data_IF_065697342530
#
_entry.id   IF_065697342530
#
_cell.length_a   1.000
_cell.length_b   1.000
_cell.length_c   1.000
_cell.angle_alpha   90.00
_cell.angle_beta   90.00
_cell.angle_gamma   90.00
#
_symmetry.space_group_name_H-M   'P 1'
#
loop_
_entity.id
_entity.type
_entity.pdbx_description
1 polymer ?
#
# COMPACT_ATOMS: atom_id res chain seq x y z
N UNK A 1 -30.10 13.40 -24.19
CA UNK A 1 -29.63 12.72 -25.42
C UNK A 1 -28.01 12.48 -25.53
N UNK A 2 -27.37 13.71 -24.83
CA UNK A 2 -26.24 13.83 -24.83
C UNK A 2 -25.62 12.75 -23.70
N UNK A 3 -26.11 12.81 -22.38
CA UNK A 3 -25.78 12.05 -21.28
C UNK A 3 -26.06 10.56 -21.64
N UNK A 4 -26.88 10.19 -22.39
CA UNK A 4 -27.37 8.86 -22.77
C UNK A 4 -25.97 8.39 -23.78
N UNK A 5 -25.58 9.41 -24.80
CA UNK A 5 -24.74 9.07 -25.78
C UNK A 5 -23.67 9.10 -25.42
N UNK A 6 -23.01 9.76 -23.78
CA UNK A 6 -21.78 10.04 -23.44
C UNK A 6 -21.57 8.50 -22.34
N UNK A 7 -22.54 8.06 -22.22
CA UNK A 7 -22.64 6.47 -21.32
C UNK A 7 -22.10 5.45 -22.38
N UNK A 8 -23.24 5.46 -23.10
CA UNK A 8 -22.86 4.48 -24.79
C UNK A 8 -21.58 4.84 -25.16
N UNK A 9 -21.07 5.37 -25.53
CA UNK A 9 -19.47 5.67 -26.00
C UNK A 9 -18.96 4.89 -24.97
N UNK A 10 -18.62 5.51 -23.26
CA UNK A 10 -17.83 4.80 -22.69
C UNK A 10 -17.88 2.91 -21.94
N UNK A 11 -19.33 2.82 -22.61
CA UNK A 11 -19.49 1.14 -22.27
C UNK A 11 -18.33 0.85 -23.50
N UNK A 12 -19.27 1.47 -25.00
CA UNK A 12 -18.31 1.01 -25.92
C UNK A 12 -17.04 0.60 -25.76
N UNK A 13 -16.48 2.01 -25.32
CA UNK A 13 -14.91 1.99 -25.19
C UNK A 13 -14.29 0.90 -23.68
N UNK A 14 -14.94 0.50 -23.45
CA UNK A 14 -14.70 -0.05 -21.60
C UNK A 14 -15.00 -1.56 -22.61
N UNK A 15 -16.19 -2.25 -23.06
CA UNK A 15 -16.05 -3.15 -23.87
C UNK A 15 -15.05 -3.63 -24.84
N UNK A 16 -14.95 -2.26 -26.03
CA UNK A 16 -13.67 -2.18 -27.34
C UNK A 16 -12.42 -2.98 -26.13
N UNK A 17 -11.94 -2.16 -25.07
CA UNK A 17 -10.72 -2.53 -24.25
C UNK A 17 -11.01 -3.88 -23.78
N UNK A 18 -12.19 -4.66 -23.36
CA UNK A 18 -11.99 -5.67 -22.89
C UNK A 18 -12.15 -6.94 -23.83
N UNK A 19 -12.38 -6.56 -25.17
CA UNK A 19 -12.63 -7.10 -26.62
C UNK A 19 -10.77 -7.12 -27.27
N UNK A 20 -10.23 -6.12 -26.55
CA UNK A 20 -8.92 -6.22 -27.32
C UNK A 20 -8.29 -7.33 -25.86
N UNK A 21 -8.51 -6.89 -24.81
CA UNK A 21 -7.74 -7.97 -24.18
C UNK A 21 -7.90 -9.35 -24.35
N UNK A 22 -9.40 -9.30 -24.54
CA UNK A 22 -9.66 -10.88 -24.55
C UNK A 22 -9.13 -11.66 -26.34
N UNK A 23 -9.00 -11.04 -27.37
CA UNK A 23 -9.04 -10.97 -28.33
C UNK A 23 -6.97 -10.72 -28.40
N UNK A 24 -6.39 -10.38 -27.06
CA UNK A 24 -5.09 -10.88 -27.35
C UNK A 24 -4.35 -11.91 -26.56
N UNK A 25 -5.82 -13.38 -26.77
CA UNK A 25 -4.97 -14.50 -26.14
C UNK A 25 -3.87 -14.85 -26.24
N UNK A 26 -2.85 -14.74 -27.39
CA UNK A 26 -1.42 -15.32 -27.37
C UNK A 26 -0.44 -14.42 -27.32
N UNK A 27 -1.18 -12.92 -26.88
CA UNK A 27 0.17 -11.99 -26.50
C UNK A 27 0.74 -12.75 -24.88
N UNK A 28 1.32 -13.40 -24.91
CA UNK A 28 1.87 -13.82 -23.35
C UNK A 28 2.93 -12.91 -22.89
N UNK A 29 1.92 -11.25 -22.82
CA UNK A 29 2.43 -10.16 -21.79
C UNK A 29 2.58 -11.20 -20.49
N UNK A 30 3.20 -12.02 -19.82
CA UNK A 30 3.17 -12.01 -18.56
C UNK A 30 3.87 -11.18 -17.71
N UNK A 31 3.65 -10.46 -16.23
CA UNK A 31 4.53 -9.74 -15.83
C UNK A 31 5.97 -10.01 -15.48
N UNK A 32 6.64 -9.53 -15.00
CA UNK A 32 8.19 -9.31 -15.32
C UNK A 32 8.79 -10.99 -14.50
N UNK A 33 8.77 -10.76 -13.25
CA UNK A 33 8.74 -12.02 -12.39
C UNK A 33 7.95 -13.33 -12.87
N UNK A 34 6.91 -13.41 -13.69
CA UNK A 34 6.37 -14.84 -14.17
C UNK A 34 7.32 -15.20 -15.52
N UNK A 35 7.41 -14.19 -16.58
CA UNK A 35 8.37 -14.60 -17.16
C UNK A 35 9.89 -15.18 -17.02
N UNK A 36 10.63 -14.26 -15.68
CA UNK A 36 11.86 -14.82 -15.58
C UNK A 36 11.85 -16.30 -14.98
N UNK A 37 10.46 -16.85 -14.18
CA UNK A 37 10.51 -18.04 -13.61
C UNK A 37 9.99 -18.97 -14.31
N UNK A 38 9.36 -18.67 -15.25
CA UNK A 38 7.89 -19.72 -15.71
C UNK A 38 6.96 -19.96 -15.14
N UNK A 39 6.61 -19.23 -13.64
CA UNK A 39 5.37 -19.57 -12.70
C UNK A 39 4.33 -18.67 -13.27
N UNK A 40 3.24 -19.13 -13.23
CA UNK A 40 1.95 -18.02 -13.21
C UNK A 40 1.91 -17.19 -11.47
N UNK A 41 1.44 -15.98 -11.85
CA UNK A 41 1.16 -15.19 -11.10
C UNK A 41 0.57 -16.17 -9.56
N UNK A 42 -0.29 -17.16 -9.66
CA UNK A 42 -1.02 -17.43 -8.22
C UNK A 42 0.11 -18.76 -7.77
N UNK A 43 1.22 -19.23 -8.47
CA UNK A 43 2.11 -19.87 -7.53
C UNK A 43 2.64 -19.11 -6.38
N UNK A 44 2.70 -17.49 -6.60
CA UNK A 44 3.13 -16.94 -5.52
C UNK A 44 2.48 -15.94 -4.57
N UNK A 45 0.89 -15.72 -5.19
CA UNK A 45 0.41 -14.66 -4.69
C UNK A 45 -1.28 -15.74 -4.58
N UNK A 46 -2.51 -15.03 -3.65
CA UNK A 46 -3.46 -15.47 -3.39
C UNK A 46 -3.91 -14.42 -4.09
N UNK A 47 -4.30 -12.75 -3.91
CA UNK A 47 -4.24 -12.19 -4.62
C UNK A 47 -3.18 -11.08 -4.95
N UNK A 48 -3.22 -10.51 -5.86
CA UNK A 48 -2.20 -8.88 -5.78
C UNK A 48 -2.53 -8.30 -4.76
N UNK A 49 -1.50 -7.62 -4.14
CA UNK A 49 0.31 -8.13 -3.69
C UNK A 49 0.16 -9.26 -2.99
N UNK A 50 -0.93 -9.92 -2.04
CA UNK A 50 -0.46 -10.61 -1.00
C UNK A 50 0.09 -11.97 -1.73
N UNK A 51 1.24 -12.62 -0.62
CA UNK A 51 2.48 -13.49 -0.89
C UNK A 51 1.77 -15.19 -0.48
N UNK A 52 2.01 -15.69 -1.21
CA UNK A 52 2.24 -17.16 -1.11
C UNK A 52 3.71 -17.21 -0.35
N UNK A 53 3.96 -18.67 0.20
CA UNK A 53 5.41 -19.27 0.96
C UNK A 53 6.35 -19.13 -0.52
N UNK A 54 6.32 -19.39 -1.50
CA UNK A 54 6.79 -19.25 -2.95
C UNK A 54 7.20 -17.93 -2.89
N UNK A 55 6.03 -16.97 -3.24
CA UNK A 55 6.20 -15.52 -3.32
C UNK A 55 7.34 -15.05 -2.02
N UNK A 56 7.33 -15.39 -1.00
CA UNK A 56 7.85 -14.66 0.10
C UNK A 56 9.24 -15.48 0.12
N UNK A 57 9.41 -16.55 -0.10
CA UNK A 57 11.01 -16.94 -0.36
C UNK A 57 11.90 -16.08 -1.86
N UNK A 58 11.25 -15.92 -2.71
CA UNK A 58 11.26 -15.35 -3.61
C UNK A 58 12.03 -13.62 -3.32
N UNK A 59 10.81 -13.35 -2.77
CA UNK A 59 11.23 -11.59 -2.27
C UNK A 59 12.38 -11.88 -1.31
N UNK A 60 12.45 -12.96 0.03
CA UNK A 60 13.68 -12.99 0.82
C UNK A 60 14.71 -13.13 -0.03
N UNK A 61 14.48 -13.99 -1.18
CA UNK A 61 16.12 -14.36 -1.96
C UNK A 61 16.36 -13.19 -2.84
N UNK A 62 15.74 -12.13 -2.77
CA UNK A 62 16.63 -10.61 -3.34
C UNK A 62 15.68 -10.75 -4.79
N UNK A 63 14.75 -11.47 -5.10
CA UNK A 63 14.10 -11.82 -6.22
C UNK A 63 14.62 -12.37 -7.21
N UNK A 64 15.35 -13.04 -6.78
CA UNK A 64 16.21 -14.46 -7.77
C UNK A 64 16.01 -15.60 -7.39
N UNK A 65 15.34 -16.64 -8.47
CA UNK A 65 14.89 -17.61 -8.35
C UNK A 65 16.52 -18.76 -8.29
N UNK A 66 17.17 -18.23 -9.27
CA UNK A 66 18.56 -19.04 -9.91
C UNK A 66 19.59 -17.88 -10.10
N UNK A 67 21.06 -17.83 -9.43
CA UNK A 67 22.02 -17.32 -9.21
C UNK A 67 22.96 -17.45 -10.60
N UNK A 68 22.44 -17.72 -11.77
CA UNK A 68 23.04 -18.45 -12.94
C UNK A 68 24.14 -17.01 -13.09
N UNK A 69 25.34 -16.62 -13.37
CA UNK A 69 25.46 -15.50 -14.05
C UNK A 69 25.55 -15.22 -15.42
N UNK A 70 24.48 -15.54 -15.56
CA UNK A 70 24.13 -15.46 -17.32
C UNK A 70 23.97 -13.74 -17.47
N UNK A 71 24.61 -13.54 -18.49
CA UNK A 71 24.35 -11.84 -19.17
C UNK A 71 22.92 -11.48 -19.20
N UNK A 72 22.17 -10.76 -19.07
CA UNK A 72 20.74 -10.23 -19.77
C UNK A 72 20.36 -10.59 -20.16
N UNK A 73 18.94 -11.37 -19.84
CA UNK A 73 18.55 -12.09 -20.88
C UNK A 73 17.30 -11.00 -21.52
N UNK A 74 17.47 -11.19 -22.88
CA UNK A 74 16.41 -9.74 -23.71
C UNK A 74 14.80 -10.73 -23.30
N UNK A 75 13.68 -9.98 -23.08
CA UNK A 75 13.26 -8.90 -22.73
C UNK A 75 13.79 -8.47 -21.40
N UNK A 76 13.93 -7.01 -21.13
CA UNK A 76 14.35 -6.63 -19.84
C UNK A 76 12.91 -7.11 -19.00
N UNK A 77 13.30 -7.34 -17.47
CA UNK A 77 12.51 -7.71 -16.79
C UNK A 77 11.54 -6.63 -16.29
N UNK A 78 10.96 -5.56 -17.19
CA UNK A 78 9.89 -4.86 -17.01
C UNK A 78 8.33 -5.06 -16.99
N UNK A 79 7.74 -4.96 -16.33
CA UNK A 79 5.99 -5.01 -15.82
C UNK A 79 5.47 -3.49 -16.13
N UNK A 80 4.07 -3.81 -16.78
CA UNK A 80 3.45 -2.26 -16.10
C UNK A 80 1.65 -2.84 -15.12
N UNK A 81 1.55 -1.63 -15.31
CA UNK A 81 -0.04 -2.15 -14.17
C UNK A 81 -0.98 -0.50 -14.94
N UNK A 82 -2.30 -0.80 -15.17
CA UNK A 82 -3.02 -0.16 -15.24
C UNK A 82 -4.23 0.15 -14.17
N UNK A 83 -4.42 1.04 -13.46
CA UNK A 83 -5.92 0.91 -13.23
C UNK A 83 -6.91 2.18 -13.47
N UNK A 84 -8.09 1.23 -13.72
CA UNK A 84 -9.33 2.49 -13.68
C UNK A 84 -10.30 1.80 -12.61
N UNK A 85 -10.48 3.28 -12.42
CA UNK A 85 -11.80 3.15 -11.57
C UNK A 85 -12.76 4.05 -11.61
N UNK A 86 -13.99 3.23 -10.80
CA UNK A 86 -15.07 4.24 -10.51
C UNK A 86 -15.60 4.39 -9.23
N UNK A 87 -15.89 5.36 -8.50
CA UNK A 87 -15.80 5.90 -7.16
C UNK A 87 -17.11 6.94 -7.14
N UNK A 88 -18.23 6.25 -6.13
CA UNK A 88 -19.50 6.88 -5.64
C UNK A 88 -19.05 6.78 -4.32
N UNK A 89 -19.14 8.31 -3.69
CA UNK A 89 -19.61 8.95 -2.34
C UNK A 89 -21.33 8.88 -1.97
N UNK A 90 -21.29 8.59 -0.83
CA UNK A 90 -22.54 8.67 -0.73
C UNK A 90 -22.81 9.58 0.16
N UNK A 91 -22.17 10.95 0.50
CA UNK A 91 -22.48 12.27 0.70
C UNK A 91 -22.03 12.75 -0.55
N UNK A 92 -22.03 13.92 -0.73
CA UNK A 92 -21.16 15.40 -1.61
C UNK A 92 -20.46 15.53 -1.45
N UNK A 93 -19.19 15.84 -2.21
CA UNK A 93 -18.00 16.89 -1.44
C UNK A 93 -18.36 17.92 -1.96
N UNK A 94 -17.73 18.67 -0.19
CA UNK A 94 -18.02 19.91 -0.73
C UNK A 94 -17.32 20.80 -2.30
N UNK A 95 -17.96 21.81 -2.61
CA UNK A 95 -17.74 22.77 -4.04
C UNK A 95 -16.17 23.17 -4.32
N UNK A 96 -15.51 23.10 -4.71
CA UNK A 96 -13.76 23.19 -4.84
C UNK A 96 -13.06 22.27 -3.67
N UNK A 97 -13.59 21.37 -3.23
CA UNK A 97 -12.81 20.57 -2.14
C UNK A 97 -12.10 19.28 -3.23
N UNK A 98 -12.59 19.29 -4.55
CA UNK A 98 -11.44 18.60 -5.46
C UNK A 98 -11.06 19.76 -6.28
N UNK A 99 -9.56 19.75 -6.54
CA UNK A 99 -9.31 20.84 -7.48
C UNK A 99 -9.86 21.12 -8.90
N UNK A 100 -9.25 21.87 -9.67
CA UNK A 100 -9.80 22.12 -10.87
C UNK A 100 -10.04 21.06 -11.91
N UNK A 101 -8.61 20.20 -11.74
CA UNK A 101 -8.11 18.76 -12.20
C UNK A 101 -8.94 17.87 -12.51
N UNK A 102 -9.82 17.53 -11.44
CA UNK A 102 -10.59 16.53 -10.71
C UNK A 102 -12.23 16.89 -11.69
N UNK A 103 -12.46 18.35 -12.04
CA UNK A 103 -13.70 19.08 -12.09
C UNK A 103 -13.82 18.16 -13.72
N UNK A 104 -13.38 17.19 -14.70
CA UNK A 104 -13.45 17.15 -15.74
C UNK A 104 -13.21 15.23 -15.43
N UNK A 105 -13.40 14.83 -14.34
CA UNK A 105 -13.69 13.58 -13.67
C UNK A 105 -14.88 13.08 -12.91
N UNK A 106 -15.69 14.66 -12.37
CA UNK A 106 -16.83 14.09 -11.81
C UNK A 106 -18.29 13.89 -12.65
N UNK A 107 -18.64 13.14 -12.88
CA UNK A 107 -19.66 12.87 -13.37
C UNK A 107 -21.04 13.35 -13.54
N UNK A 108 -21.56 13.53 -11.96
CA UNK A 108 -22.60 13.86 -11.41
C UNK A 108 -22.79 14.02 -10.59
N UNK A 109 -23.07 15.58 -9.60
CA UNK A 109 -23.43 15.57 -8.45
C UNK A 109 -22.43 15.97 -7.98
N UNK A 110 -21.45 15.71 -7.76
CA UNK A 110 -20.15 15.57 -6.86
C UNK A 110 -19.78 14.57 -6.23
N UNK A 111 -20.32 13.49 -6.51
CA UNK A 111 -20.37 12.59 -5.67
C UNK A 111 -19.70 11.06 -6.70
N UNK A 112 -20.09 11.29 -7.73
CA UNK A 112 -19.87 10.45 -8.82
C UNK A 112 -17.74 10.66 -9.62
N UNK A 113 -17.38 10.03 -9.33
CA UNK A 113 -15.98 10.34 -9.81
C UNK A 113 -15.36 8.82 -10.78
N UNK A 114 -15.20 9.38 -12.47
CA UNK A 114 -14.33 8.03 -13.22
C UNK A 114 -12.69 8.43 -13.20
N UNK A 115 -11.77 7.63 -13.20
CA UNK A 115 -10.70 7.91 -13.19
C UNK A 115 -9.90 6.72 -14.11
N UNK A 116 -9.67 7.48 -15.41
CA UNK A 116 -9.10 6.64 -16.38
C UNK A 116 -7.73 7.07 -17.35
N UNK A 117 -6.48 6.92 -16.46
CA UNK A 117 -6.08 6.27 -15.28
C UNK A 117 -6.22 6.92 -14.27
N UNK A 118 -6.94 5.92 -13.31
CA UNK A 118 -6.25 6.16 -11.87
C UNK A 118 -5.28 6.48 -11.77
N UNK A 119 -4.47 5.35 -11.80
CA UNK A 119 -2.97 4.92 -12.11
C UNK A 119 -2.42 4.20 -13.08
N UNK A 120 -0.99 4.43 -13.63
CA UNK A 120 -0.44 3.99 -14.69
C UNK A 120 1.22 3.57 -14.14
N UNK A 121 1.42 2.57 -13.75
CA UNK A 121 2.56 1.81 -12.96
C UNK A 121 3.79 1.60 -14.17
N UNK A 122 5.20 1.38 -14.26
CA UNK A 122 6.29 0.90 -14.90
C UNK A 122 6.80 0.24 -13.78
N UNK A 123 7.07 -1.04 -13.92
CA UNK A 123 8.27 -1.89 -12.86
C UNK A 123 9.02 -2.59 -13.48
N UNK A 124 10.39 -2.16 -12.98
CA UNK A 124 11.71 -3.24 -12.92
C UNK A 124 11.40 -3.72 -12.00
N UNK A 125 11.07 -5.38 -12.40
CA UNK A 125 11.15 -6.46 -11.36
C UNK A 125 11.77 -7.68 -12.12
N UNK A 126 12.45 -7.69 -11.07
CA UNK A 126 13.40 -9.26 -11.59
C UNK A 126 15.10 -8.83 -10.81
N UNK A 127 15.63 -10.09 -11.50
CA UNK A 127 17.62 -9.83 -11.25
C UNK A 127 18.27 -8.83 -12.08
N UNK A 128 18.73 -8.29 -11.45
CA UNK A 128 19.69 -6.92 -11.91
C UNK A 128 21.38 -7.99 -12.28
N UNK A 129 21.69 -8.25 -11.07
CA UNK A 129 23.03 -8.91 -11.71
C UNK A 129 23.31 -10.19 -10.64
N UNK A 130 23.94 -11.30 -10.76
CA UNK A 130 24.38 -11.94 -9.94
C UNK A 130 22.81 -12.38 -8.87
N UNK A 131 23.42 -12.02 -7.43
CA UNK A 131 22.30 -12.32 -6.35
C UNK A 131 21.52 -11.21 -6.21
N UNK A 132 21.65 -9.95 -6.92
CA UNK A 132 20.90 -8.38 -6.55
C UNK A 132 19.85 -8.91 -7.58
N UNK A 133 19.12 -8.38 -7.07
CA UNK A 133 17.50 -8.37 -8.13
C UNK A 133 16.22 -6.68 -6.96
N UNK A 134 15.68 -6.40 -7.96
CA UNK A 134 15.06 -5.48 -6.67
C UNK A 134 13.11 -5.49 -7.71
N UNK A 135 13.02 -4.57 -6.90
CA UNK A 135 11.36 -4.51 -7.72
C UNK A 135 11.39 -2.67 -7.34
N UNK A 136 11.41 -2.21 -8.44
CA UNK A 136 11.50 -0.64 -8.69
C UNK A 136 10.61 -0.23 -9.30
N UNK A 137 9.41 0.46 -9.09
CA UNK A 137 7.91 1.19 -9.28
C UNK A 137 7.88 2.26 -9.99
N UNK A 138 7.84 3.06 -10.44
CA UNK A 138 7.31 4.38 -11.10
C UNK A 138 5.79 4.84 -11.65
N UNK A 139 5.34 5.51 -10.97
CA UNK A 139 3.58 5.61 -10.67
C UNK A 139 3.94 6.94 -11.57
N UNK A 140 2.63 6.60 -12.46
CA UNK A 140 1.72 7.94 -13.00
C UNK A 140 0.45 8.43 -12.28
N UNK A 141 0.26 9.12 -11.72
CA UNK A 141 -0.68 9.38 -10.52
C UNK A 141 -1.84 10.09 -11.74
N UNK A 142 -2.99 9.87 -12.08
CA UNK A 142 -4.08 10.78 -12.69
C UNK A 142 -4.61 11.37 -12.09
N UNK A 143 -4.72 11.71 -10.47
CA UNK A 143 -5.13 12.89 -9.87
C UNK A 143 -4.36 14.10 -9.85
N UNK A 144 -3.00 13.91 -9.84
CA UNK A 144 -2.40 14.86 -9.32
C UNK A 144 -1.44 14.93 -10.99
N UNK A 145 -1.53 14.44 -11.94
CA UNK A 145 -0.96 14.37 -13.39
C UNK A 145 0.21 14.33 -13.40
N UNK A 146 0.78 13.58 -12.27
CA UNK A 146 2.19 13.72 -12.00
C UNK A 146 3.00 12.11 -12.25
N UNK A 147 4.33 12.03 -12.55
CA UNK A 147 5.06 10.83 -12.36
C UNK A 147 6.48 10.82 -11.19
N UNK A 148 6.57 9.79 -10.41
CA UNK A 148 7.09 9.83 -9.27
C UNK A 148 8.11 8.55 -9.03
N UNK A 149 8.57 8.61 -8.99
CA UNK A 149 9.56 7.29 -8.29
C UNK A 149 8.56 6.64 -7.32
N UNK A 150 7.95 5.42 -7.11
CA UNK A 150 7.00 4.80 -6.10
C UNK A 150 8.09 3.67 -5.26
N UNK A 151 7.42 3.14 -4.44
CA UNK A 151 7.91 1.99 -3.79
C UNK A 151 9.22 0.98 -4.75
N UNK A 152 10.25 1.26 -3.78
CA UNK A 152 11.72 1.07 -4.37
C UNK A 152 12.15 -0.07 -3.23
N UNK A 153 12.73 -1.35 -3.85
CA UNK A 153 12.98 -2.79 -2.94
C UNK A 153 14.41 -3.26 -3.49
N UNK A 154 15.21 -3.12 -3.57
CA UNK A 154 16.78 -4.12 -4.07
C UNK A 154 17.50 -4.72 -3.08
N UNK A 155 17.88 -5.96 -3.15
CA UNK A 155 17.71 -6.97 -2.53
C UNK A 155 19.41 -7.68 -2.86
N UNK A 156 20.33 -7.78 -1.87
CA UNK A 156 21.11 -8.84 -2.40
C UNK A 156 21.24 -10.08 -0.98
N UNK A 157 20.98 -10.80 -1.35
CA UNK A 157 20.85 -12.29 -0.85
C UNK A 157 21.71 -13.54 -1.08
N UNK A 158 22.17 -14.01 0.27
CA UNK A 158 22.55 -15.25 0.28
C UNK A 158 22.21 -15.99 1.10
N UNK A 159 22.15 -17.35 0.90
CA UNK A 159 21.93 -18.57 1.74
C UNK A 159 22.98 -19.38 2.46
N UNK A 160 23.36 -20.13 3.52
CA UNK A 160 24.43 -20.62 4.23
C UNK A 160 23.72 -21.89 4.76
N UNK A 161 24.47 -22.60 5.41
CA UNK A 161 23.98 -23.52 6.34
C UNK A 161 24.73 -23.50 7.41
N UNK A 162 24.36 -23.53 8.53
CA UNK A 162 25.33 -23.16 9.90
C UNK A 162 24.85 -24.47 11.16
N UNK A 163 25.45 -25.12 11.61
CA UNK A 163 25.27 -26.21 12.28
C UNK A 163 23.97 -27.16 12.28
N UNK A 164 23.80 -27.23 10.37
CA UNK A 164 22.98 -28.24 9.86
C UNK A 164 21.55 -27.04 9.96
N UNK A 165 21.30 -26.14 10.25
CA UNK A 165 20.35 -25.20 10.01
C UNK A 165 20.47 -24.22 8.92
N UNK A 166 19.51 -23.97 7.94
CA UNK A 166 19.21 -23.10 6.80
C UNK A 166 19.67 -21.70 7.63
N UNK A 167 19.92 -21.01 6.66
CA UNK A 167 20.33 -19.44 6.69
C UNK A 167 20.13 -18.83 5.76
N UNK A 168 19.08 -17.63 5.41
CA UNK A 168 19.23 -16.78 4.46
C UNK A 168 19.30 -15.28 4.97
N UNK A 169 20.45 -14.70 4.90
CA UNK A 169 20.72 -13.58 5.23
C UNK A 169 20.99 -12.35 3.96
N UNK A 170 20.68 -10.51 3.59
CA UNK A 170 20.65 -10.01 2.76
C UNK A 170 20.66 -8.93 3.35
N UNK A 171 20.88 -7.95 2.34
CA UNK A 171 20.55 -6.13 2.64
C UNK A 171 19.84 -5.91 1.57
N UNK A 172 18.95 -5.10 2.26
CA UNK A 172 17.93 -3.94 1.75
C UNK A 172 17.66 -2.70 1.32
N UNK A 173 17.91 -2.31 0.04
CA UNK A 173 17.94 -0.76 0.28
C UNK A 173 16.81 -0.30 -0.92
N UNK A 174 15.78 0.43 0.12
CA UNK A 174 14.73 0.88 0.10
C UNK A 174 14.19 2.12 0.26
N UNK A 175 13.10 2.62 -0.09
CA UNK A 175 12.72 4.07 0.26
C UNK A 175 11.05 4.53 0.15
N UNK A 176 10.92 3.32 1.11
CA UNK A 176 9.78 3.05 1.73
C UNK A 176 9.48 2.37 3.13
N UNK A 177 9.77 2.56 4.13
CA UNK A 177 9.37 1.97 5.54
C UNK A 177 8.13 0.90 5.26
N UNK A 178 8.92 -0.32 5.67
CA UNK A 178 7.99 -2.01 5.80
C UNK A 178 7.49 -2.39 3.84
N UNK A 179 8.09 -1.70 2.95
CA UNK A 179 8.35 -2.31 2.04
C UNK A 179 8.55 -3.84 1.83
N UNK A 180 9.66 -3.86 2.08
CA UNK A 180 10.48 -5.17 2.74
C UNK A 180 9.58 -6.38 2.93
N UNK A 181 8.32 -5.67 3.85
CA UNK A 181 7.68 -6.74 4.38
C UNK A 181 7.77 -8.09 3.59
N UNK A 182 7.36 -9.52 3.88
CA UNK A 182 6.95 -10.90 3.41
C UNK A 182 5.47 -11.48 3.39
N UNK A 183 5.04 -10.82 4.68
CA UNK A 183 3.72 -11.19 5.06
C UNK A 183 2.48 -10.33 4.45
N UNK A 184 2.70 -9.55 3.52
CA UNK A 184 1.32 -8.61 4.03
C UNK A 184 0.61 -7.65 4.99
N UNK A 185 1.13 -8.22 6.27
CA UNK A 185 0.93 -7.48 7.85
C UNK A 185 1.13 -6.15 8.25
N UNK A 186 1.98 -5.61 7.15
CA UNK A 186 3.01 -4.45 7.33
C UNK A 186 2.17 -3.23 6.65
N UNK A 187 1.93 -1.69 6.54
CA UNK A 187 1.48 -0.91 6.43
C UNK A 187 1.32 -0.70 4.43
N UNK A 188 3.03 -0.79 3.75
CA UNK A 188 3.41 -1.02 2.62
C UNK A 188 2.84 -2.18 2.03
N UNK A 189 1.98 -3.02 2.58
CA UNK A 189 1.49 -4.01 1.44
C UNK A 189 -0.12 -4.98 2.36
N UNK A 190 -0.16 -3.94 3.26
CA UNK A 190 -1.24 -4.55 3.80
C UNK A 190 -2.79 -3.96 3.41
N UNK A 191 -3.61 -4.64 3.44
CA UNK A 191 -5.33 -4.02 2.97
C UNK A 191 -5.55 -2.95 3.43
N UNK A 192 -6.22 -2.34 2.44
CA UNK A 192 -7.14 -2.41 1.40
C UNK A 192 -5.52 -2.36 0.28
N UNK A 193 -5.56 -3.17 -0.87
CA UNK A 193 -4.73 -3.04 -1.50
C UNK A 193 -4.43 -2.36 -2.92
N UNK A 194 -6.05 -1.80 -3.25
CA UNK A 194 -6.54 -0.74 -3.63
C UNK A 194 -7.50 0.10 -3.24
N UNK A 195 -7.43 1.40 -3.34
CA UNK A 195 -8.92 2.23 -2.67
C UNK A 195 -8.82 3.15 -3.82
N UNK A 196 -10.18 3.91 -3.59
CA UNK A 196 -10.43 5.18 -4.05
C UNK A 196 -9.47 6.33 -3.60
N UNK A 197 -8.86 7.35 -4.84
CA UNK A 197 -7.82 8.23 -4.44
C UNK A 197 -8.77 9.53 -3.98
N UNK A 198 -10.09 9.34 -4.40
CA UNK A 198 -11.16 10.76 -3.98
C UNK A 198 -11.60 10.58 -2.75
N UNK A 199 -11.52 9.77 -2.16
CA UNK A 199 -12.73 9.25 -1.05
C UNK A 199 -11.94 9.56 0.25
N UNK A 200 -12.29 10.33 1.11
CA UNK A 200 -11.64 11.00 2.16
C UNK A 200 -11.78 9.78 3.32
N UNK A 201 -10.21 10.21 3.89
CA UNK A 201 -9.62 9.25 4.68
C UNK A 201 -9.87 9.98 6.11
N UNK A 202 -9.43 8.75 7.16
CA UNK A 202 -9.23 9.51 8.49
C UNK A 202 -7.83 10.42 8.21
N UNK A 203 -7.77 11.28 8.92
CA UNK A 203 -6.64 12.59 9.38
C UNK A 203 -5.71 11.79 10.29
N UNK A 204 -5.94 11.41 10.61
CA UNK A 204 -4.63 10.53 11.62
C UNK A 204 -4.61 8.95 11.38
N UNK A 205 -2.82 8.96 11.08
CA UNK A 205 -2.55 7.71 10.36
C UNK A 205 -0.94 7.35 11.52
N UNK A 206 -0.56 6.27 11.54
CA UNK A 206 0.86 6.25 12.31
C UNK A 206 2.01 6.71 11.42
N UNK A 207 3.02 7.29 12.12
CA UNK A 207 4.30 7.82 10.61
C UNK A 207 4.25 6.23 10.00
N UNK A 208 4.60 5.36 10.75
CA UNK A 208 5.03 4.01 9.63
C UNK A 208 3.65 3.09 9.20
N UNK A 209 2.54 4.45 9.16
CA UNK A 209 1.68 3.87 8.03
C UNK A 209 1.76 4.12 7.13
N UNK A 210 2.84 5.17 6.30
CA UNK A 210 2.99 5.69 4.85
C UNK A 210 3.31 7.27 5.19
N UNK A 211 3.48 8.31 6.39
CA UNK A 211 4.05 8.81 5.87
C UNK A 211 5.06 9.22 5.88
N UNK A 212 6.28 8.26 5.81
CA UNK A 212 7.45 8.42 5.30
C UNK A 212 7.77 7.57 3.96
N UNK A 213 7.13 7.37 3.39
CA UNK A 213 6.91 6.22 2.24
C UNK A 213 7.66 7.44 1.37
N UNK A 214 8.12 6.82 -0.09
CA UNK A 214 9.02 8.35 -0.72
C UNK A 214 9.25 9.23 -0.27
N UNK A 215 9.78 9.35 0.77
CA UNK A 215 10.31 10.50 1.68
C UNK A 215 11.73 10.52 2.04
N UNK A 216 11.97 8.70 2.55
CA UNK A 216 12.78 8.90 3.15
C UNK A 216 13.71 7.56 1.83
N UNK A 217 15.23 7.26 2.05
CA UNK A 217 16.19 6.07 1.63
C UNK A 217 16.48 5.61 2.71
N UNK A 218 16.25 3.94 2.64
CA UNK A 218 16.78 2.82 4.21
C UNK A 218 17.85 2.23 3.41
N UNK A 219 18.69 1.69 4.29
CA UNK A 219 19.42 0.55 3.99
C UNK A 219 19.60 -0.20 5.18
N UNK A 220 19.32 -2.04 5.08
CA UNK A 220 18.96 -2.38 5.94
C UNK A 220 19.88 -3.95 5.67
N UNK A 221 19.82 -4.76 6.98
CA UNK A 221 20.09 -6.43 7.14
C UNK A 221 19.14 -6.73 7.68
N UNK A 222 18.85 -7.86 6.59
CA UNK A 222 18.46 -8.89 7.25
C UNK A 222 18.30 -10.57 7.24
N UNK A 223 18.01 -11.25 8.06
CA UNK A 223 18.11 -12.31 8.00
C UNK A 223 16.88 -13.86 8.66
N UNK A 224 16.94 -14.49 7.68
CA UNK A 224 15.69 -15.93 7.97
C UNK A 224 16.42 -17.04 8.62
N UNK A 225 16.16 -17.50 9.69
CA UNK A 225 16.72 -18.64 10.37
C UNK A 225 15.98 -19.99 10.41
N UNK A 226 16.91 -20.74 9.98
CA UNK A 226 16.40 -22.16 9.84
C UNK A 226 14.51 -22.34 9.16
N UNK A 227 13.98 -20.96 8.42
CA UNK A 227 12.67 -20.93 7.89
C UNK A 227 11.54 -20.62 8.92
N UNK A 228 12.49 -20.27 10.20
CA UNK A 228 11.14 -19.85 11.79
C UNK A 228 11.57 -18.79 11.90
N UNK A 229 13.24 -18.13 12.14
CA UNK A 229 13.04 -16.83 12.89
C UNK A 229 13.48 -15.84 12.16
N UNK A 230 12.76 -14.85 11.55
CA UNK A 230 12.97 -13.29 10.76
C UNK A 230 13.32 -12.64 12.13
N UNK A 231 14.66 -11.72 11.72
CA UNK A 231 15.04 -10.56 11.97
C UNK A 231 15.66 -9.43 11.09
N UNK A 232 14.86 -8.23 11.40
CA UNK A 232 15.29 -7.13 10.23
C UNK A 232 15.95 -5.69 11.09
N UNK A 233 16.85 -4.74 10.29
CA UNK A 233 17.39 -3.93 10.79
C UNK A 233 17.20 -2.59 9.69
N UNK A 234 16.53 -1.96 9.57
CA UNK A 234 16.73 -0.77 8.62
C UNK A 234 17.08 0.77 9.41
N UNK A 235 18.00 1.53 8.68
CA UNK A 235 18.07 2.79 8.58
C UNK A 235 18.12 4.09 7.76
N UNK A 236 17.01 4.39 8.06
CA UNK A 236 16.18 5.97 7.08
C UNK A 236 16.87 6.91 7.32
N UNK A 237 16.94 7.63 6.46
CA UNK A 237 17.22 9.27 6.32
C UNK A 237 16.33 10.10 5.25
N UNK A 238 16.19 10.91 5.27
CA UNK A 238 15.14 11.97 4.14
C UNK A 238 15.99 11.85 3.26
N UNK A 239 15.89 11.71 2.17
CA UNK A 239 16.34 11.36 0.61
C UNK A 239 16.24 13.27 0.37
N UNK A 240 17.01 13.58 -0.29
CA UNK A 240 16.90 15.10 -1.02
C UNK A 240 16.10 15.07 -2.07
N UNK A 241 15.01 15.63 -2.18
CA UNK A 241 14.37 15.66 -3.67
C UNK A 241 14.75 15.77 -4.49
N UNK A 242 15.73 15.34 -4.97
CA UNK A 242 16.68 15.10 -6.30
C UNK A 242 17.24 13.94 -6.85
N UNK A 243 17.75 12.71 -6.09
CA UNK A 243 17.76 12.02 -6.73
C UNK A 243 17.35 11.47 -7.89
N UNK A 244 16.06 11.21 -8.00
CA UNK A 244 14.95 10.97 -9.54
C UNK A 244 14.78 12.07 -9.93
N UNK A 245 15.12 13.69 -9.65
CA UNK A 245 14.26 14.63 -10.10
C UNK A 245 15.30 15.11 -11.76
N UNK A 246 16.06 15.21 -11.81
CA UNK A 246 16.79 15.23 -13.27
C UNK A 246 15.95 14.15 -14.30
N UNK A 247 15.06 13.14 -13.97
CA UNK A 247 14.21 12.11 -14.55
C UNK A 247 12.94 12.81 -15.07
N UNK A 248 12.39 14.06 -14.11
CA UNK A 248 11.17 14.13 -13.37
C UNK A 248 10.59 13.48 -12.63
N UNK A 249 10.93 12.61 -12.29
CA UNK A 249 10.74 11.39 -11.02
C UNK A 249 10.38 11.43 -9.51
N UNK A 250 11.31 12.71 -9.01
CA UNK A 250 11.01 13.07 -7.73
C UNK A 250 9.74 13.38 -6.90
N UNK A 251 9.50 12.82 -5.82
CA UNK A 251 8.54 13.75 -4.83
C UNK A 251 8.82 14.85 -4.42
N UNK A 252 7.98 15.75 -3.83
CA UNK A 252 8.12 16.70 -2.75
C UNK A 252 8.30 16.17 -1.79
N UNK A 253 9.22 16.51 -0.87
CA UNK A 253 9.47 15.89 0.68
C UNK A 253 8.65 17.22 1.51
N UNK A 254 7.93 16.50 1.87
CA UNK A 254 6.93 17.12 2.98
C UNK A 254 7.24 16.56 4.43
N UNK A 255 7.97 15.23 4.35
CA UNK A 255 8.93 14.67 5.72
C UNK A 255 10.43 14.74 5.91
N UNK A 256 10.76 15.40 6.62
CA UNK A 256 12.03 16.12 6.62
C UNK A 256 12.75 14.80 8.19
N UNK A 257 13.32 14.17 8.40
CA UNK A 257 13.92 13.48 9.56
C UNK A 257 15.03 14.09 9.58
N UNK A 258 14.98 14.30 11.14
CA UNK A 258 16.31 14.90 11.68
C UNK A 258 17.88 14.35 11.36
N UNK A 259 17.53 12.96 11.70
CA UNK A 259 18.83 12.21 11.68
C UNK A 259 18.50 11.04 11.20
N UNK A 260 18.55 9.36 11.75
CA UNK A 260 18.38 8.35 10.93
C UNK A 260 17.32 8.40 12.07
N UNK A 261 15.99 7.36 10.90
CA UNK A 261 14.80 6.81 11.89
C UNK A 261 15.35 5.29 11.74
N UNK A 262 15.84 4.61 12.60
CA UNK A 262 15.94 3.47 12.82
C UNK A 262 14.23 2.48 12.82
N UNK A 263 14.37 1.31 11.69
CA UNK A 263 13.49 0.39 11.76
C UNK A 263 14.09 -0.58 12.24
N UNK A 264 13.52 -1.89 13.04
CA UNK A 264 13.41 -3.09 13.38
C UNK A 264 12.18 -3.39 12.88
N UNK A 265 12.26 -5.40 12.30
CA UNK A 265 11.31 -6.38 12.56
C UNK A 265 12.01 -7.53 13.13
N UNK A 266 11.34 -7.98 13.75
CA UNK A 266 11.52 -9.32 13.93
C UNK A 266 9.92 -10.50 13.94
N UNK A 267 9.91 -11.17 13.42
CA UNK A 267 9.00 -12.47 13.20
C UNK A 267 9.46 -13.63 13.49
N UNK A 268 8.27 -14.61 14.09
CA UNK A 268 8.47 -15.99 13.91
C UNK A 268 7.32 -16.69 12.74
N UNK A 269 7.84 -17.74 11.97
CA UNK A 269 7.07 -18.25 11.41
C UNK A 269 6.57 -19.99 11.00
N UNK A 270 5.82 -20.20 10.42
CA UNK A 270 5.85 -21.67 11.04
C UNK A 270 4.83 -22.11 9.83
N UNK A 271 4.75 -23.69 8.87
CA UNK A 271 4.27 -24.12 7.71
C UNK A 271 4.24 -25.28 8.29
N UNK A 272 2.83 -26.17 8.34
CA UNK A 272 2.64 -27.74 8.50
C UNK A 272 1.59 -27.58 7.56
N UNK A 273 1.87 -29.21 6.72
CA UNK A 273 0.84 -29.16 5.60
C UNK A 273 0.69 -28.11 5.02
N UNK A 274 -1.03 -27.93 4.74
CA UNK A 274 -2.00 -26.34 3.51
C UNK A 274 -1.73 -25.16 4.87
N UNK A 275 -1.12 -25.39 5.93
CA UNK A 275 -1.36 -24.44 7.40
C UNK A 275 -0.16 -23.27 7.21
N UNK A 276 0.07 -21.91 7.04
CA UNK A 276 0.81 -21.36 7.22
C UNK A 276 0.86 -19.87 8.59
N UNK A 277 1.25 -20.23 8.93
CA UNK A 277 1.34 -18.88 10.18
C UNK A 277 2.60 -17.94 10.28
N UNK A 278 2.42 -16.37 10.45
CA UNK A 278 3.08 -15.68 11.24
C UNK A 278 3.21 -14.85 12.14
N UNK A 279 3.78 -14.27 13.20
CA UNK A 279 3.45 -13.53 14.34
C UNK A 279 5.02 -12.93 14.84
N UNK A 280 4.24 -11.29 14.48
CA UNK A 280 5.79 -10.22 13.95
C UNK A 280 5.44 -9.35 15.19
N UNK A 281 6.50 -8.39 15.35
CA UNK A 281 6.69 -7.24 16.15
C UNK A 281 7.58 -6.21 14.85
N UNK A 282 7.13 -5.00 14.92
CA UNK A 282 7.99 -4.42 14.41
C UNK A 282 8.09 -2.69 14.54
N UNK A 283 8.92 -1.76 14.17
CA UNK A 283 8.71 -0.57 14.57
C UNK A 283 9.51 0.37 14.03
N UNK A 284 9.48 1.63 14.67
CA UNK A 284 10.62 2.88 13.61
C UNK A 284 10.55 4.01 15.04
N UNK A 285 11.41 4.56 14.76
CA UNK A 285 11.90 6.09 15.68
C UNK A 285 12.00 7.36 14.52
N UNK A 286 11.11 8.56 14.57
CA UNK A 286 12.01 9.46 13.85
C UNK A 286 11.77 10.59 14.72
N UNK A 287 12.48 11.85 14.44
CA UNK A 287 12.38 12.96 14.56
C UNK A 287 12.49 13.68 13.22
N UNK A 288 11.14 14.16 13.62
CA UNK A 288 10.89 14.56 11.93
C UNK A 288 10.31 16.47 12.45
N UNK A 289 11.20 17.48 11.40
CA UNK A 289 10.81 18.83 11.24
C UNK A 289 9.40 19.00 10.84
N UNK A 290 8.98 20.26 11.48
CA UNK A 290 7.24 20.49 11.55
C UNK A 290 7.46 21.10 10.55
N UNK A 291 6.45 21.20 9.42
CA UNK A 291 6.25 22.36 8.17
C UNK A 291 7.52 21.92 7.69
N UNK A 292 7.82 20.82 7.03
CA UNK A 292 9.03 20.27 6.09
C UNK A 292 10.32 21.33 6.63
N UNK A 293 10.85 21.95 7.42
CA UNK A 293 11.42 22.41 7.66
C UNK A 293 13.16 21.60 7.65
N UNK A 294 14.51 22.14 7.39
CA UNK A 294 15.51 21.76 7.47
C UNK A 294 16.22 21.65 8.35
N UNK A 295 15.84 22.33 9.63
CA UNK A 295 16.43 22.68 10.91
C UNK A 295 16.05 23.07 11.74
N UNK A 296 16.00 22.98 13.15
CA UNK A 296 15.16 23.78 14.45
C UNK A 296 14.84 22.72 15.34
N UNK A 297 13.76 22.20 15.62
CA UNK A 297 13.40 21.30 16.82
C UNK A 297 12.87 20.66 15.94
N UNK A 298 12.70 18.96 16.43
CA UNK A 298 11.36 18.64 15.82
C UNK A 298 10.27 18.06 16.93
N UNK A 299 9.75 17.27 16.88
CA UNK A 299 9.01 16.59 16.94
C UNK A 299 8.90 14.94 16.86
N UNK A 300 8.92 14.27 17.86
CA UNK A 300 9.60 12.71 18.05
C UNK A 300 8.32 12.15 17.88
N UNK A 301 8.87 10.84 17.23
CA UNK A 301 7.50 9.58 16.69
C UNK A 301 7.80 8.18 17.24
N UNK A 302 7.92 7.73 17.69
CA UNK A 302 7.71 6.11 18.30
C UNK A 302 6.75 5.41 17.98
N UNK A 303 6.70 4.70 17.23
CA UNK A 303 6.09 3.41 16.48
C UNK A 303 6.11 1.74 17.14
N UNK A 304 5.65 1.17 17.46
CA UNK A 304 5.92 -0.08 18.14
C UNK A 304 4.35 -0.85 17.59
N UNK A 305 4.41 -2.31 16.77
CA UNK A 305 3.43 -3.02 16.13
C UNK A 305 3.75 -4.10 16.50
N UNK A 306 2.69 -5.03 16.28
CA UNK A 306 2.36 -6.26 16.57
C UNK A 306 1.46 -6.85 15.22
N UNK A 307 1.57 -7.66 14.43
CA UNK A 307 1.09 -8.33 13.60
C UNK A 307 0.82 -9.74 13.31
N UNK A 308 0.34 -10.47 13.09
CA UNK A 308 0.04 -11.52 12.50
C UNK A 308 -0.67 -12.22 10.92
N UNK A 309 -0.14 -13.44 10.30
CA UNK A 309 -0.71 -13.66 9.67
C UNK A 309 -1.34 -15.35 9.57
N UNK A 310 -2.17 -15.88 9.29
CA UNK A 310 -2.85 -17.19 9.36
C UNK A 310 -3.38 -17.32 7.46
N UNK A 311 -2.48 -18.53 7.11
CA UNK A 311 -3.12 -19.05 5.44
C UNK A 311 -3.34 -20.05 5.40
N UNK A 312 -4.55 -20.66 4.64
CA UNK A 312 -4.64 -22.11 4.35
C UNK A 312 -4.68 -22.47 3.24
N UNK A 313 -4.20 -22.84 2.59
CA UNK A 313 -3.74 -23.00 1.33
C UNK A 313 -4.18 -24.38 0.30
N UNK A 314 -5.23 -24.59 0.49
CA UNK A 314 -5.89 -26.14 0.17
C UNK A 314 -6.73 -26.50 -1.44
N UNK A 315 -5.29 -26.93 -2.00
CA UNK A 315 -5.69 -27.05 -3.61
C UNK A 315 -6.40 -25.71 -4.41
N UNK A 316 -7.59 -25.79 -4.35
CA UNK A 316 -8.21 -24.64 -5.54
C UNK A 316 -8.60 -23.22 -4.24
N UNK A 317 -8.53 -23.50 -3.14
CA UNK A 317 -8.70 -22.40 -1.96
C UNK A 317 -7.98 -22.11 -0.94
N UNK A 318 -8.18 -20.45 -1.03
CA UNK A 318 -7.21 -19.84 -0.15
C UNK A 318 -7.97 -19.12 0.99
N UNK A 319 -7.71 -19.07 2.08
CA UNK A 319 -8.33 -18.31 2.79
C UNK A 319 -7.20 -17.49 4.06
N UNK A 320 -7.09 -16.43 3.58
CA UNK A 320 -6.02 -15.94 4.59
C UNK A 320 -6.88 -14.67 5.90
N UNK A 321 -6.32 -14.70 7.12
CA UNK A 321 -6.33 -13.53 7.94
C UNK A 321 -5.02 -13.26 8.30
N UNK A 322 -5.04 -11.61 8.12
CA UNK A 322 -4.36 -10.97 8.79
C UNK A 322 -4.27 -9.97 9.48
N UNK A 323 -3.26 -9.18 10.55
CA UNK A 323 -3.97 -8.32 11.55
C UNK A 323 -2.37 -7.88 12.19
N UNK A 324 -2.61 -6.01 11.88
CA UNK A 324 -1.85 -5.07 12.53
C UNK A 324 -2.23 -4.31 13.57
N UNK A 325 -1.55 -4.39 14.46
CA UNK A 325 -1.80 -2.90 15.57
C UNK A 325 -0.83 -2.38 15.62
N UNK A 326 -0.33 -0.74 15.34
CA UNK A 326 0.42 0.25 16.02
C UNK A 326 0.26 0.95 16.96
N UNK A 327 0.85 1.16 17.98
CA UNK A 327 0.69 1.85 19.18
C UNK A 327 1.89 2.93 18.85
N UNK A 328 1.50 4.33 18.82
CA UNK A 328 2.75 5.55 18.19
C UNK A 328 2.61 5.94 19.51
N UNK A 329 3.73 6.60 20.21
CA UNK A 329 3.90 7.85 20.72
C UNK A 329 4.74 9.18 20.45
N UNK A 330 4.01 10.38 20.54
CA UNK A 330 4.17 11.33 19.93
C UNK A 330 4.12 12.49 21.08
N UNK A 331 5.94 12.75 20.79
CA UNK A 331 6.10 14.08 21.46
C UNK A 331 6.31 14.75 20.53
N UNK A 332 5.15 15.92 20.39
CA UNK A 332 5.17 17.44 19.81
C UNK A 332 5.73 18.39 20.75
N UNK A 333 7.19 18.32 20.63
CA UNK A 333 7.80 19.38 21.66
C UNK A 333 8.01 20.69 20.65
N UNK A 334 8.21 20.44 19.51
CA UNK A 334 8.41 21.65 18.87
C UNK A 334 6.91 22.18 17.92
N UNK A 335 5.85 21.10 17.18
CA UNK A 335 4.85 21.79 16.88
C UNK A 335 3.64 22.42 18.24
N UNK A 336 4.15 21.93 19.40
CA UNK A 336 3.71 22.72 20.56
C UNK A 336 4.20 23.84 20.33
N UNK A 337 5.36 24.51 20.44
CA UNK A 337 6.19 25.23 20.84
C UNK A 337 5.44 26.73 19.71
N UNK A 338 5.66 26.53 18.70
CA UNK A 338 4.97 26.79 17.13
C UNK A 338 3.82 27.22 17.43
N UNK A 339 2.88 26.41 18.11
CA UNK A 339 1.26 26.93 18.28
C UNK A 339 0.68 25.94 17.32
N UNK A 340 1.28 24.92 16.63
CA UNK A 340 0.31 23.80 15.66
C UNK A 340 -0.05 22.52 16.57
N UNK A 341 0.31 22.79 17.68
CA UNK A 341 -0.13 21.20 18.58
C UNK A 341 -0.83 22.10 20.13
N UNK A 342 -2.40 21.39 20.35
CA UNK A 342 -2.96 21.57 21.86
C UNK A 342 -1.72 20.67 22.91
N UNK A 343 -1.50 19.56 22.74
CA UNK A 343 -0.75 18.84 23.09
C UNK A 343 0.90 18.86 23.39
N UNK A 344 1.78 19.14 24.12
CA UNK A 344 3.32 18.38 24.42
C UNK A 344 3.44 16.67 23.84
N UNK A 345 2.61 16.00 24.31
CA UNK A 345 2.21 14.22 23.86
C UNK A 345 1.06 14.38 23.72
N UNK A 346 1.33 13.18 22.79
CA UNK A 346 -0.22 12.56 21.86
C UNK A 346 0.17 10.92 22.21
N UNK A 347 -0.67 10.25 21.42
CA UNK A 347 -0.87 8.94 21.73
C UNK A 347 -1.87 8.67 20.64
N UNK A 348 -1.24 7.51 19.46
CA UNK A 348 -2.20 6.81 18.59
C UNK A 348 -2.37 5.68 18.57
N UNK A 349 -3.72 4.75 18.23
CA UNK A 349 -3.48 3.72 18.47
C UNK A 349 -3.78 3.01 16.69
N UNK A 350 -3.74 2.53 16.03
CA UNK A 350 -4.33 1.83 14.56
C UNK A 350 -4.13 -0.04 14.25
N UNK A 351 -5.54 0.10 14.01
CA UNK A 351 -6.06 -1.49 14.24
C UNK A 351 -6.64 -1.95 12.78
N UNK A 352 -5.54 -2.81 11.91
CA UNK A 352 -6.36 -3.30 10.92
C UNK A 352 -6.46 -4.86 11.26
N UNK A 353 -7.64 -5.24 10.71
CA UNK A 353 -7.90 -6.72 10.54
C UNK A 353 -8.58 -7.08 9.18
N UNK A 354 -7.91 -8.26 8.19
CA UNK A 354 -8.89 -8.76 7.03
C UNK A 354 -8.90 -9.66 7.14
N UNK A 355 -9.98 -10.64 6.43
CA UNK A 355 -10.12 -11.85 6.14
C UNK A 355 -10.16 -12.09 4.76
N UNK A 356 -9.76 -12.82 3.96
CA UNK A 356 -9.92 -13.19 2.72
C UNK A 356 -10.34 -14.68 2.01
N UNK A 357 -11.15 -14.99 1.27
CA UNK A 357 -11.17 -16.26 0.56
C UNK A 357 -11.21 -16.22 -0.83
N UNK A 358 -10.40 -16.86 -1.62
CA UNK A 358 -10.24 -17.23 -3.37
C UNK A 358 -10.25 -18.66 -3.27
N UNK A 359 -11.23 -18.87 -4.71
CA UNK A 359 -11.38 -20.08 -5.21
C UNK A 359 -10.65 -20.15 -6.55
N UNK A 360 -9.90 -20.66 -6.94
CA UNK A 360 -9.26 -20.77 -8.29
C UNK A 360 -10.54 -22.02 -8.89
N UNK A 361 -11.25 -20.82 -9.83
CA UNK A 361 -11.87 -22.21 -10.51
C UNK A 361 -11.18 -22.16 -12.09
N UNK A 362 -11.81 -22.77 -13.05
CA UNK A 362 -11.11 -22.98 -14.37
C UNK A 362 -11.65 -22.11 -14.87
N UNK A 363 -12.35 -21.39 -14.74
CA UNK A 363 -12.70 -19.69 -15.23
C UNK A 363 -12.17 -18.68 -15.20
N UNK A 364 -11.25 -19.00 -13.95
CA UNK A 364 -11.13 -17.20 -13.06
C UNK A 364 -10.82 -17.90 -11.68
N UNK A 365 -10.27 -16.67 -11.42
CA UNK A 365 -10.31 -16.93 -9.35
C UNK A 365 -11.24 -16.04 -9.09
N UNK A 366 -12.19 -16.09 -8.11
CA UNK A 366 -12.95 -15.34 -7.64
C UNK A 366 -13.08 -15.19 -6.26
N UNK A 367 -12.86 -14.31 -5.49
CA UNK A 367 -13.01 -14.23 -3.85
C UNK A 367 -13.93 -12.71 -3.32
N UNK A 368 -13.39 -12.21 -2.30
CA UNK A 368 -13.17 -11.28 -1.79
C UNK A 368 -12.88 -11.47 -0.06
N UNK A 369 -12.71 -10.39 0.46
CA UNK A 369 -11.95 -9.84 1.75
C UNK A 369 -12.75 -9.00 2.33
N UNK A 370 -13.31 -9.26 3.48
CA UNK A 370 -13.85 -8.56 4.80
C UNK A 370 -12.94 -8.08 5.74
N UNK A 371 -12.74 -6.64 5.81
CA UNK A 371 -11.32 -5.84 6.87
C UNK A 371 -12.40 -5.04 8.05
N UNK A 372 -11.88 -5.14 9.38
CA UNK A 372 -12.35 -3.72 9.51
C UNK A 372 -10.95 -2.87 10.27
N UNK A 373 -10.94 -1.55 10.55
CA UNK A 373 -10.08 -0.80 11.09
C UNK A 373 -10.22 0.24 11.91
N UNK A 374 -9.50 0.67 12.55
CA UNK A 374 -9.58 1.58 13.23
C UNK A 374 -8.53 2.76 13.98
N UNK A 375 -8.73 3.41 14.42
CA UNK A 375 -8.06 4.76 14.70
C UNK A 375 -8.45 5.19 15.67
N UNK A 376 -8.05 5.40 16.95
CA UNK A 376 -7.76 5.95 18.11
C UNK A 376 -6.86 6.61 18.32
N UNK A 377 -6.87 8.01 19.14
CA UNK A 377 -6.10 8.98 19.73
C UNK A 377 -6.54 9.83 20.26
N UNK A 378 -5.22 10.54 21.40
CA UNK A 378 -5.61 11.84 21.65
C UNK A 378 -6.01 12.56 21.26
N UNK A 379 -7.40 13.46 21.78
CA UNK A 379 -8.01 14.42 20.87
C UNK A 379 -6.57 15.91 21.15
N UNK A 380 -6.57 16.93 20.19
CA UNK A 380 -6.13 17.62 19.91
C UNK A 380 -6.77 18.70 18.81
N UNK A 381 -7.21 19.74 19.25
CA UNK A 381 -8.07 20.79 18.80
C UNK A 381 -7.34 21.47 17.36
N UNK A 382 -6.08 21.78 17.55
CA UNK A 382 -5.02 22.42 16.29
C UNK A 382 -4.77 21.28 15.48
N UNK A 383 -4.21 20.10 16.06
CA UNK A 383 -3.98 19.24 14.81
C UNK A 383 -4.98 18.91 13.92
N UNK A 384 -5.91 18.62 14.86
CA UNK A 384 -7.25 18.06 13.96
C UNK A 384 -8.27 19.34 14.08
N UNK A 385 -7.71 20.30 13.76
CA UNK A 385 -8.99 21.43 14.36
C UNK A 385 -10.48 20.96 13.16
N UNK A 386 -11.46 21.92 13.01
CA UNK A 386 -12.60 21.72 12.30
C UNK A 386 -12.44 22.32 10.85
N UNK A 387 -12.45 21.27 10.44
CA UNK A 387 -13.01 21.45 8.38
C UNK A 387 -13.76 20.96 8.11
N UNK A 388 -14.01 21.29 6.31
CA UNK A 388 -14.90 20.61 5.63
C UNK A 388 -14.26 19.40 5.75
N UNK A 389 -15.19 18.53 5.67
CA UNK A 389 -14.32 16.62 5.26
C UNK A 389 -13.40 16.13 6.12
N UNK A 390 -12.50 16.65 6.20
CA UNK A 390 -11.14 16.36 6.80
C UNK A 390 -10.61 16.69 8.07
N UNK A 391 -11.40 17.98 8.44
CA UNK A 391 -11.74 17.97 10.09
C UNK A 391 -12.09 17.12 11.07
N UNK A 392 -11.84 17.76 12.40
CA UNK A 392 -12.82 17.09 13.61
C UNK A 392 -13.43 18.07 14.25
N UNK A 393 -14.57 17.75 14.48
CA UNK A 393 -15.27 19.29 15.56
C UNK A 393 -14.25 19.19 16.72
N UNK A 394 -14.49 17.80 17.25
CA UNK A 394 -13.68 17.85 18.74
C UNK A 394 -12.52 17.65 18.45
N UNK A 395 -12.02 17.57 17.94
CA UNK A 395 -10.43 17.71 17.53
C UNK A 395 -10.02 16.51 17.57
N UNK A 396 -10.77 15.03 17.61
CA UNK A 396 -10.71 13.71 18.59
C UNK A 396 -10.09 13.27 16.67
N UNK A 397 -9.13 12.54 16.95
CA UNK A 397 -8.60 11.62 15.17
C UNK A 397 -9.47 10.27 14.77
N UNK A 398 -10.53 9.96 15.49
CA UNK A 398 -10.98 8.39 16.24
C UNK A 398 -11.83 8.56 14.96
N UNK A 399 -11.45 7.37 14.33
CA UNK A 399 -12.17 6.36 12.82
C UNK A 399 -12.13 4.85 12.98
N UNK A 400 -13.53 4.57 12.42
CA UNK A 400 -13.43 3.04 12.44
C UNK A 400 -14.83 2.89 11.60
N UNK A 401 -14.16 1.88 10.87
CA UNK A 401 -15.19 0.88 9.82
C UNK A 401 -14.93 -0.59 9.72
N UNK A 402 -15.53 -0.36 8.46
CA UNK A 402 -15.31 -1.29 7.63
C UNK A 402 -15.12 -1.44 5.94
N UNK A 403 -14.69 -2.72 5.39
CA UNK A 403 -14.19 -2.91 3.93
C UNK A 403 -14.91 -3.99 3.53
N UNK A 404 -15.31 -4.19 2.44
CA UNK A 404 -16.41 -5.62 1.88
C UNK A 404 -15.32 -5.13 0.39
N UNK A 405 -14.78 -5.94 -0.08
CA UNK A 405 -14.47 -6.31 -1.55
C UNK A 405 -14.75 -8.11 -2.04
N UNK A 406 -15.35 -7.91 -3.27
CA UNK A 406 -15.52 -8.89 -3.95
C UNK A 406 -14.55 -8.93 -5.25
N UNK A 407 -13.50 -9.87 -5.26
CA UNK A 407 -13.11 -9.66 -7.10
C UNK A 407 -13.15 -11.50 -7.69
N UNK A 408 -13.00 -10.67 -8.95
CA UNK A 408 -13.01 -11.21 -9.71
C UNK A 408 -11.79 -11.44 -11.17
N UNK A 409 -10.66 -12.47 -11.33
CA UNK A 409 -9.70 -12.11 -11.78
C UNK A 409 -10.12 -13.57 -12.90
N UNK A 410 -10.14 -13.14 -14.26
CA UNK A 410 -10.71 -13.56 -15.30
C UNK A 410 -9.57 -14.30 -16.35
N UNK A 411 -8.53 -13.83 -15.75
CA UNK A 411 -7.00 -14.09 -16.64
C UNK A 411 -5.78 -13.72 -15.55
N UNK A 412 -4.84 -14.03 -14.85
CA UNK A 412 -3.80 -13.95 -14.13
C UNK A 412 -3.18 -12.55 -14.16
N UNK A 413 -3.99 -11.72 -15.06
CA UNK A 413 -3.23 -10.05 -15.34
C UNK A 413 -4.34 -9.35 -15.26
N UNK A 414 -5.61 -9.31 -15.56
CA UNK A 414 -6.91 -9.01 -14.96
C UNK A 414 -7.40 -9.47 -13.54
N UNK A 415 -7.62 -8.02 -12.66
CA UNK A 415 -8.33 -7.92 -11.82
C UNK A 415 -9.47 -6.97 -11.40
N UNK A 416 -11.05 -7.47 -11.31
CA UNK A 416 -12.00 -6.53 -11.25
C UNK A 416 -12.35 -6.65 -10.00
N UNK A 417 -12.50 -5.47 -9.17
CA UNK A 417 -13.02 -5.56 -7.65
C UNK A 417 -14.02 -4.31 -7.61
N UNK A 418 -14.46 -4.85 -6.42
CA UNK A 418 -15.83 -4.34 -6.16
C UNK A 418 -16.02 -3.98 -4.65
N UNK A 419 -14.94 -2.84 -4.37
CA UNK A 419 -15.12 -2.82 -2.89
C UNK A 419 -16.48 -1.57 -2.52
N UNK A 420 -16.43 -2.29 -1.19
CA UNK A 420 -17.68 -0.78 -0.10
C UNK A 420 -16.90 -0.47 1.00
N UNK A 421 -16.84 0.46 1.31
CA UNK A 421 -16.24 1.26 2.57
C UNK A 421 -17.33 1.82 3.23
N UNK A 422 -16.82 1.48 4.75
CA UNK A 422 -18.50 1.92 5.79
C UNK A 422 -17.61 2.07 6.52
N UNK A 423 -17.95 3.85 6.92
CA UNK A 423 -17.62 4.48 8.68
C UNK A 423 -18.57 4.07 9.14
N UNK A 424 -18.38 3.69 10.29
CA UNK A 424 -19.06 3.49 11.79
C UNK A 424 -18.67 5.25 12.41
N UNK A 425 -17.86 5.38 12.23
CA UNK A 425 -17.35 7.02 13.14
C UNK A 425 -15.92 7.32 12.01
N UNK A 426 -16.14 8.65 11.80
CA UNK A 426 -14.97 9.32 11.24
C UNK A 426 -14.47 10.47 12.15
N UNK A 427 -13.18 10.82 12.02
CA UNK A 427 -12.39 11.95 12.77
C UNK A 427 -13.41 12.48 14.11
N UNK A 428 -13.80 11.49 14.66
CA UNK A 428 -14.60 11.83 16.26
C UNK A 428 -15.73 12.12 16.13
N UNK A 429 -16.58 11.66 15.04
CA UNK A 429 -17.69 11.55 15.30
C UNK A 429 -18.50 10.60 13.83
N UNK A 430 -19.82 10.44 15.09
CA UNK A 430 -20.40 9.56 14.00
C UNK A 430 -21.72 10.72 13.12
N UNK A 431 -22.30 11.96 13.72
CA UNK A 431 -22.80 13.13 12.64
C UNK A 431 -22.33 14.43 13.02
N UNK A 432 -22.17 15.02 12.31
CA UNK A 432 -21.40 16.30 12.26
C UNK A 432 -20.68 16.45 12.70
N UNK A 433 -18.88 15.16 12.32
CA UNK A 433 -17.84 15.43 12.56
C UNK A 433 -16.96 16.10 12.35
N UNK A 434 -17.09 16.59 11.04
CA UNK A 434 -16.15 17.87 10.65
C UNK A 434 -16.25 19.44 11.17
N UNK A 435 -17.94 19.50 11.41
CA UNK A 435 -18.37 20.94 12.69
C UNK A 435 -19.16 21.54 10.85
N UNK A 436 -19.00 20.96 9.83
CA UNK A 436 -19.20 21.53 8.50
C UNK A 436 -21.35 20.69 7.98
N UNK A 437 -21.72 19.91 9.30
CA UNK A 437 -22.77 19.02 9.06
C UNK A 437 -22.38 18.07 8.05
N UNK A 438 -20.93 17.10 8.32
CA UNK A 438 -20.91 16.08 7.00
C UNK A 438 -21.15 14.88 8.42
N UNK A 439 -21.44 13.85 8.23
CA UNK A 439 -21.64 12.88 8.74
C UNK A 439 -20.62 11.43 8.29
N UNK A 440 -20.27 10.58 9.45
CA UNK A 440 -19.13 9.52 8.93
C UNK A 440 -20.10 8.82 7.81
N UNK A 441 -21.24 8.46 7.43
CA UNK A 441 -22.07 7.73 6.28
C UNK A 441 -21.46 8.71 5.11
N UNK A 442 -21.42 9.49 5.66
CA UNK A 442 -21.30 10.50 3.89
C UNK A 442 -20.27 10.35 3.23
N UNK A 443 -19.05 9.86 4.14
CA UNK A 443 -17.85 9.07 3.46
C UNK A 443 -17.94 7.75 2.80
N UNK A 444 -19.41 6.70 3.57
CA UNK A 444 -19.10 5.28 2.39
C UNK A 444 -18.57 5.81 1.06
N UNK A 445 -18.21 4.76 0.53
CA UNK A 445 -17.40 4.70 -0.54
C UNK A 445 -17.49 3.45 -1.20
N UNK A 446 -18.42 3.01 -2.28
CA UNK A 446 -18.56 2.41 -3.42
C UNK A 446 -17.46 2.39 -4.35
N UNK A 447 -16.42 1.79 -4.31
CA UNK A 447 -15.15 2.05 -5.29
C UNK A 447 -15.15 0.52 -6.65
N UNK A 448 -15.07 0.98 -7.53
CA UNK A 448 -14.73 -0.30 -8.80
C UNK A 448 -13.69 -0.04 -9.48
N UNK A 449 -13.18 -1.00 -9.52
CA UNK A 449 -11.53 -0.95 -9.94
C UNK A 449 -10.92 -2.38 -11.13
N UNK A 450 -10.88 -1.94 -12.42
CA UNK A 450 -10.24 -2.08 -13.22
C UNK A 450 -8.59 -2.19 -13.32
N UNK A 451 -8.02 -3.46 -13.30
CA UNK A 451 -6.39 -3.46 -13.05
C UNK A 451 -6.28 -4.39 -13.97
N UNK A 452 -5.30 -3.86 -15.06
CA UNK A 452 -4.81 -4.39 -15.84
C UNK A 452 -2.89 -4.37 -15.56
N UNK A 453 -1.80 -5.77 -16.05
CA UNK A 453 -1.17 -6.16 -15.75
C UNK A 453 -0.84 -6.58 -17.41
N UNK A 454 0.73 -5.52 -17.11
CA UNK A 454 1.19 -5.44 -18.96
C UNK A 454 2.69 -6.15 -19.10
#
# INVERSE_FOLDING_TARGET
VLKNAVRASLLISMLSIIAVVVLASDARAVPSFARQTGFSCFMCHTVYPELKPLGREFKLTGYVISRSVKPYEFPPPLAGLVLASFTHLDGRLPSGYLDSEWSNRILSGGNDVLSIPQEANLYYAGRIYGGVGGFVQGTYEGDSNSFHLDMTDVRFARTASIGGSNLVYGITVNNSPTVQDLWNTTPAWGYPFESSDVAPRPAAGAVIDGALDQQVGGIGLYVLWNRFIYAEFTAYHTTESGIASPLGAGTETDMVVEDIAPYWRVALQHQWGEHYVSVGTYGIAAGIFPEARESGPTDTFTDVALDAEYQYLAGKSTLGLETTWVHEKQDRDASFALGDAENRVDRLNTFKVNLDYYYHAPFGHIGGTLAYFLVDGKSDRLLYAPGPVDGSRNGSPDSEGFICEADYLPLDRLKIALQYTLYNKHNGGRSNYDGFGRDASDNNTLFFALMLLL
#
